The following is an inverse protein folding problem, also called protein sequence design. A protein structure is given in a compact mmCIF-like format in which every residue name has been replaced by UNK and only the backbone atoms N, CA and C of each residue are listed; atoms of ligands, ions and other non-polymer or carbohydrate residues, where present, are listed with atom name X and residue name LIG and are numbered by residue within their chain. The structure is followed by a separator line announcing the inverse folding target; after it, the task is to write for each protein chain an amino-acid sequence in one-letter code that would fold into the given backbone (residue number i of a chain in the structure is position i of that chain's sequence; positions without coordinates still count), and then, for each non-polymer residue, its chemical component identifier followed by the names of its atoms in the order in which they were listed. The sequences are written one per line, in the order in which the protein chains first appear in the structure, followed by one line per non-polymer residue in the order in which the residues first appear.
data_IF_265262654118
#
_entry.id   IF_265262654118
#
_cell.length_a   1.000
_cell.length_b   1.000
_cell.length_c   1.000
_cell.angle_alpha   90.00
_cell.angle_beta   90.00
_cell.angle_gamma   90.00
#
_symmetry.space_group_name_H-M   'P 1'
#
loop_
_entity.id
_entity.type
_entity.pdbx_description
1 polymer ?
#
# COMPACT_ATOMS: atom_id res chain seq x y z
N UNK A 1 15.69 -6.97 -22.35
CA UNK A 1 14.89 -7.36 -23.51
C UNK A 1 13.18 -7.88 -22.70
N UNK A 2 12.31 -7.17 -23.34
CA UNK A 2 10.96 -7.29 -22.50
C UNK A 2 10.25 -8.99 -22.45
N UNK A 3 10.00 -9.20 -21.62
CA UNK A 3 9.40 -10.66 -21.27
C UNK A 3 8.47 -11.36 -22.25
N UNK A 4 8.28 -10.92 -23.28
CA UNK A 4 7.55 -11.70 -24.24
C UNK A 4 8.44 -12.37 -25.12
N UNK A 5 9.45 -11.28 -25.52
CA UNK A 5 10.98 -12.49 -26.46
C UNK A 5 11.92 -13.03 -25.85
N UNK A 6 11.03 -13.40 -24.44
CA UNK A 6 12.19 -14.47 -23.85
C UNK A 6 11.46 -16.19 -23.84
N UNK A 7 10.33 -16.17 -23.81
CA UNK A 7 9.23 -17.24 -24.11
C UNK A 7 9.40 -17.75 -25.32
N UNK A 8 9.62 -17.54 -26.46
CA UNK A 8 9.68 -18.35 -27.83
C UNK A 8 11.58 -18.65 -28.24
N UNK A 9 12.25 -18.01 -27.55
CA UNK A 9 13.65 -18.58 -27.31
C UNK A 9 14.21 -19.31 -26.54
N UNK A 10 13.90 -19.59 -25.23
CA UNK A 10 12.90 -20.91 -24.30
C UNK A 10 13.18 -21.79 -24.88
N UNK A 11 11.69 -22.36 -25.30
CA UNK A 11 10.80 -22.97 -26.18
C UNK A 11 11.96 -23.26 -27.30
N UNK A 12 12.56 -22.98 -28.00
CA UNK A 12 13.43 -23.08 -29.37
C UNK A 12 14.42 -23.69 -28.54
N UNK A 13 14.99 -23.09 -27.43
CA UNK A 13 16.67 -23.82 -27.12
C UNK A 13 15.83 -25.18 -26.23
N UNK A 14 14.77 -25.25 -25.77
CA UNK A 14 14.27 -26.60 -25.21
C UNK A 14 14.05 -27.39 -26.40
N UNK A 15 13.85 -27.34 -27.55
CA UNK A 15 13.22 -27.88 -28.26
C UNK A 15 14.73 -28.28 -29.11
N UNK A 16 15.76 -27.13 -28.99
CA UNK A 16 16.67 -28.00 -29.77
C UNK A 16 17.75 -29.00 -28.63
N UNK A 17 17.46 -28.49 -27.18
CA UNK A 17 18.64 -29.15 -26.44
C UNK A 17 17.51 -31.08 -26.44
N UNK A 18 16.21 -30.95 -26.68
CA UNK A 18 15.64 -32.31 -26.86
C UNK A 18 15.87 -32.98 -28.42
N UNK A 19 16.06 -32.13 -29.50
CA UNK A 19 16.41 -32.39 -30.70
C UNK A 19 18.07 -33.44 -30.30
N UNK A 20 18.99 -32.41 -29.78
CA UNK A 20 20.33 -32.93 -29.67
C UNK A 20 20.71 -33.97 -28.25
N UNK A 21 19.35 -34.43 -27.58
CA UNK A 21 19.90 -35.24 -27.12
C UNK A 21 19.58 -37.21 -27.13
N UNK A 22 19.29 -36.95 -28.34
CA UNK A 22 18.12 -38.19 -29.01
C UNK A 22 17.08 -38.61 -28.32
N UNK A 23 16.06 -37.69 -28.19
CA UNK A 23 15.12 -38.21 -28.02
C UNK A 23 13.99 -38.70 -26.64
N UNK A 24 14.84 -39.19 -25.95
CA UNK A 24 14.49 -39.84 -24.28
C UNK A 24 14.07 -39.41 -23.68
N UNK A 25 15.00 -39.37 -22.37
CA UNK A 25 14.98 -39.12 -21.03
C UNK A 25 15.39 -36.99 -20.97
N UNK A 26 15.70 -36.42 -21.52
CA UNK A 26 15.99 -35.27 -21.65
C UNK A 26 14.72 -34.10 -21.74
N UNK A 27 13.78 -35.30 -21.93
CA UNK A 27 12.41 -33.87 -22.48
C UNK A 27 11.78 -33.56 -21.07
N UNK A 28 12.19 -34.31 -20.17
CA UNK A 28 11.59 -34.22 -18.70
C UNK A 28 12.03 -33.42 -18.34
N UNK A 29 13.45 -33.21 -18.28
CA UNK A 29 13.82 -31.42 -18.10
C UNK A 29 13.38 -30.52 -18.72
N UNK A 30 13.03 -30.40 -19.61
CA UNK A 30 12.69 -29.14 -20.15
C UNK A 30 11.01 -28.27 -19.88
N UNK A 31 10.47 -29.37 -18.92
CA UNK A 31 9.17 -29.11 -18.91
C UNK A 31 9.01 -28.43 -17.31
N UNK A 32 10.15 -28.82 -16.41
CA UNK A 32 10.22 -27.28 -15.15
C UNK A 32 10.72 -26.28 -15.49
N UNK A 33 11.99 -26.48 -16.62
CA UNK A 33 12.68 -25.19 -16.91
C UNK A 33 12.05 -24.23 -17.56
N UNK A 34 10.54 -24.84 -18.28
CA UNK A 34 10.02 -23.99 -19.33
C UNK A 34 8.50 -23.35 -18.09
N UNK A 35 8.16 -24.06 -17.01
CA UNK A 35 7.44 -23.58 -16.14
C UNK A 35 8.06 -22.40 -15.04
N UNK A 36 9.44 -22.58 -14.84
CA UNK A 36 10.57 -21.68 -14.25
C UNK A 36 10.09 -20.58 -14.79
N UNK A 37 10.03 -20.24 -16.10
CA UNK A 37 10.72 -19.04 -16.83
C UNK A 37 9.13 -18.31 -17.21
N UNK A 38 7.96 -19.00 -17.09
CA UNK A 38 6.62 -18.51 -17.15
C UNK A 38 6.41 -17.89 -15.87
N UNK A 39 7.12 -17.93 -14.62
CA UNK A 39 7.05 -17.18 -13.20
C UNK A 39 6.54 -15.74 -13.36
N UNK A 40 7.37 -15.56 -14.01
CA UNK A 40 7.00 -13.61 -13.75
C UNK A 40 6.01 -13.58 -14.54
N UNK A 41 5.05 -13.83 -15.44
CA UNK A 41 4.10 -13.53 -16.75
C UNK A 41 3.26 -12.70 -15.06
N UNK A 42 2.52 -11.13 -16.07
CA UNK A 42 1.73 -10.87 -14.78
C UNK A 42 0.22 -11.15 -14.86
N UNK A 43 0.03 -12.41 -15.22
CA UNK A 43 -1.62 -12.74 -14.59
C UNK A 43 -1.54 -14.45 -15.24
N UNK A 44 -2.41 -14.76 -13.93
CA UNK A 44 -2.31 -16.20 -13.89
C UNK A 44 -3.14 -17.43 -15.32
N UNK A 45 -3.85 -16.32 -16.15
CA UNK A 45 -4.16 -16.73 -17.84
C UNK A 45 -2.38 -17.36 -18.67
N UNK A 46 -1.83 -16.33 -18.56
CA UNK A 46 -0.61 -15.72 -19.16
C UNK A 46 0.68 -17.01 -18.92
N UNK A 47 0.56 -17.64 -17.53
CA UNK A 47 1.45 -18.48 -16.90
C UNK A 47 0.55 -19.78 -17.38
N UNK A 48 -0.37 -19.93 -17.09
CA UNK A 48 -1.37 -21.26 -17.78
C UNK A 48 -1.02 -21.64 -19.08
N UNK A 49 -1.57 -20.48 -20.07
CA UNK A 49 -1.51 -20.74 -21.07
C UNK A 49 -0.01 -21.25 -21.25
N UNK A 50 1.17 -20.26 -20.85
CA UNK A 50 2.18 -20.90 -21.49
C UNK A 50 2.47 -22.34 -20.97
N UNK A 51 2.01 -22.66 -20.20
CA UNK A 51 2.42 -24.42 -19.30
C UNK A 51 1.45 -24.98 -20.21
N UNK A 52 0.46 -24.72 -20.82
CA UNK A 52 -0.15 -25.56 -21.68
C UNK A 52 0.35 -26.00 -23.00
N UNK A 53 0.81 -24.71 -23.67
CA UNK A 53 1.56 -24.93 -24.89
C UNK A 53 3.25 -25.55 -24.74
N UNK A 54 3.60 -25.31 -23.81
CA UNK A 54 5.12 -25.71 -23.27
C UNK A 54 4.87 -27.22 -23.73
N UNK A 55 3.45 -28.16 -22.75
CA UNK A 55 2.73 -29.43 -22.95
C UNK A 55 2.53 -30.29 -24.16
N UNK A 56 1.41 -29.14 -25.13
CA UNK A 56 0.95 -29.52 -26.51
C UNK A 56 2.07 -29.88 -27.26
N UNK A 57 3.66 -28.81 -27.11
CA UNK A 57 4.57 -28.77 -28.06
C UNK A 57 5.71 -29.85 -27.72
N UNK A 58 5.46 -30.64 -26.22
CA UNK A 58 6.04 -31.45 -26.20
C UNK A 58 5.54 -32.83 -26.42
N UNK A 59 4.32 -32.94 -26.50
CA UNK A 59 3.37 -33.92 -27.26
C UNK A 59 3.44 -34.18 -28.79
N UNK A 60 3.54 -32.74 -29.39
CA UNK A 60 3.47 -32.36 -30.81
C UNK A 60 3.96 -33.40 -31.70
N UNK A 61 5.57 -34.59 -31.44
CA UNK A 61 5.59 -35.65 -31.96
C UNK A 61 5.46 -36.88 -32.00
N UNK A 62 4.97 -37.10 -30.88
CA UNK A 62 3.82 -38.35 -30.74
C UNK A 62 2.59 -38.28 -31.19
N UNK A 63 2.12 -37.05 -32.21
CA UNK A 63 0.77 -37.01 -32.27
C UNK A 63 1.07 -36.71 -33.95
N UNK A 64 2.46 -36.65 -34.11
CA UNK A 64 2.57 -37.01 -35.78
C UNK A 64 3.49 -38.14 -35.88
N UNK A 65 3.34 -39.04 -35.27
CA UNK A 65 3.64 -40.39 -35.52
C UNK A 65 5.38 -40.43 -36.08
N UNK A 66 5.98 -39.91 -35.51
CA UNK A 66 7.01 -40.29 -35.58
C UNK A 66 8.01 -40.90 -34.02
N UNK A 67 8.11 -42.19 -34.12
CA UNK A 67 8.47 -42.62 -33.66
C UNK A 67 9.12 -42.27 -31.76
N UNK A 68 8.56 -41.71 -31.14
CA UNK A 68 9.33 -41.44 -29.95
C UNK A 68 8.74 -42.65 -28.87
N UNK A 69 10.08 -43.03 -28.20
CA UNK A 69 9.80 -43.71 -27.18
C UNK A 69 8.30 -43.90 -26.51
N UNK A 70 8.09 -45.07 -25.40
CA UNK A 70 7.04 -44.99 -24.63
C UNK A 70 6.70 -43.82 -23.98
N UNK A 71 4.88 -43.60 -23.88
CA UNK A 71 4.81 -42.24 -23.53
C UNK A 71 4.71 -42.78 -22.02
N UNK A 72 5.30 -41.35 -21.35
CA UNK A 72 5.47 -41.52 -19.82
C UNK A 72 4.35 -41.88 -19.19
N UNK A 73 3.85 -42.61 -18.14
CA UNK A 73 2.73 -42.97 -17.33
C UNK A 73 1.99 -41.69 -17.20
N UNK A 74 0.66 -41.55 -17.54
CA UNK A 74 -0.07 -40.54 -17.52
C UNK A 74 -0.01 -40.36 -16.19
N UNK A 75 0.13 -40.70 -15.26
CA UNK A 75 0.42 -40.42 -13.72
C UNK A 75 1.31 -39.90 -13.45
N UNK A 76 2.68 -39.85 -13.84
CA UNK A 76 4.30 -39.31 -13.96
C UNK A 76 3.68 -37.82 -13.90
N UNK A 77 2.96 -38.22 -15.34
CA UNK A 77 2.79 -36.49 -16.25
C UNK A 77 2.40 -35.97 -15.06
N UNK A 78 0.92 -36.09 -14.61
CA UNK A 78 0.00 -35.40 -13.73
C UNK A 78 0.59 -34.90 -12.73
N UNK A 79 1.53 -35.87 -11.53
CA UNK A 79 2.13 -35.46 -10.32
C UNK A 79 3.19 -34.58 -10.89
N UNK A 80 4.13 -34.53 -11.78
CA UNK A 80 4.82 -33.55 -12.42
C UNK A 80 4.65 -32.42 -12.59
N UNK A 81 3.03 -32.20 -13.35
CA UNK A 81 2.77 -30.83 -13.79
C UNK A 81 2.03 -30.15 -12.62
N UNK A 82 0.88 -30.98 -11.58
CA UNK A 82 0.47 -30.82 -10.42
C UNK A 82 1.30 -30.11 -9.48
N UNK A 83 2.38 -30.64 -9.11
CA UNK A 83 3.39 -29.90 -8.20
C UNK A 83 4.17 -29.21 -8.94
N UNK A 84 4.38 -29.11 -10.08
CA UNK A 84 4.74 -28.10 -10.61
C UNK A 84 4.12 -26.25 -10.38
N UNK A 85 2.48 -26.54 -10.89
CA UNK A 85 1.94 -26.05 -10.69
C UNK A 85 1.18 -25.34 -8.64
N UNK A 86 1.19 -26.19 -7.81
CA UNK A 86 1.22 -26.06 -6.45
C UNK A 86 2.68 -25.25 -5.75
N UNK A 87 4.20 -25.47 -6.16
CA UNK A 87 5.06 -24.94 -5.80
C UNK A 87 4.69 -23.04 -7.12
N UNK A 88 4.64 -23.56 -8.14
CA UNK A 88 4.01 -21.74 -8.62
C UNK A 88 2.74 -21.10 -7.53
N UNK A 89 2.13 -21.35 -7.16
CA UNK A 89 1.39 -21.58 -6.57
C UNK A 89 1.72 -20.34 -5.36
N UNK A 90 2.38 -21.39 -4.27
CA UNK A 90 3.43 -21.30 -3.06
C UNK A 90 4.02 -20.08 -3.17
N UNK A 91 4.75 -19.89 -4.32
CA UNK A 91 6.17 -18.97 -4.73
C UNK A 91 5.21 -17.84 -4.70
N UNK A 92 4.31 -17.74 -5.86
CA UNK A 92 3.20 -16.32 -5.99
C UNK A 92 2.90 -15.78 -4.64
N UNK A 93 1.98 -16.77 -3.87
CA UNK A 93 2.10 -16.90 -2.70
C UNK A 93 2.54 -15.80 -1.32
N UNK A 94 3.61 -16.42 -1.38
CA UNK A 94 4.71 -15.82 -0.74
C UNK A 94 5.18 -14.23 -1.39
N UNK A 95 5.57 -14.09 -2.56
CA UNK A 95 6.25 -12.96 -3.46
C UNK A 95 5.16 -11.84 -3.20
N UNK A 96 3.24 -12.58 -3.25
CA UNK A 96 2.00 -11.36 -3.12
C UNK A 96 2.18 -10.90 -1.75
N UNK A 97 2.62 -12.11 -0.67
CA UNK A 97 2.34 -11.51 1.00
C UNK A 97 3.62 -10.60 0.83
N UNK A 98 4.63 -10.98 0.82
CA UNK A 98 5.69 -9.86 0.79
C UNK A 98 5.65 -8.14 0.17
N UNK A 99 5.29 -8.51 -0.83
CA UNK A 99 5.41 -7.81 -1.61
C UNK A 99 3.79 -6.52 -0.94
N UNK A 100 3.19 -7.09 0.11
CA UNK A 100 1.83 -6.88 0.83
C UNK A 100 2.48 -6.01 1.74
N UNK A 101 3.16 -6.95 2.14
CA UNK A 101 3.95 -6.58 3.95
C UNK A 101 4.96 -5.18 3.37
N UNK A 102 5.95 -5.21 2.15
CA UNK A 102 6.50 -3.95 2.05
C UNK A 102 6.01 -2.69 1.84
N UNK A 103 4.59 -2.87 0.96
CA UNK A 103 3.80 -2.26 0.95
C UNK A 103 3.09 -0.77 2.31
N UNK A 104 2.78 -2.26 2.71
CA UNK A 104 2.34 -1.79 4.24
C UNK A 104 3.36 -0.58 4.59
N UNK A 105 4.67 -1.49 5.21
CA UNK A 105 5.55 -0.63 5.18
C UNK A 105 5.84 0.79 4.78
N UNK A 106 5.83 0.98 3.28
CA UNK A 106 5.97 1.94 2.92
C UNK A 106 4.78 3.00 3.10
N UNK A 107 3.91 2.56 3.41
CA UNK A 107 2.83 3.23 3.59
C UNK A 107 2.30 3.72 4.98
N UNK A 108 2.87 2.84 6.07
CA UNK A 108 2.60 3.33 7.26
C UNK A 108 3.52 4.12 8.28
N UNK A 109 3.14 4.78 9.11
CA UNK A 109 4.10 5.11 9.94
C UNK A 109 4.48 3.89 11.37
N UNK A 110 5.45 3.42 11.54
CA UNK A 110 6.33 2.25 12.57
C UNK A 110 5.78 2.65 13.70
N UNK A 111 5.68 4.13 14.29
CA UNK A 111 5.65 3.57 15.74
C UNK A 111 4.17 3.83 15.62
N UNK A 112 3.11 4.58 15.29
CA UNK A 112 1.50 4.80 15.32
C UNK A 112 0.84 3.76 14.44
N UNK A 113 1.33 3.27 13.94
CA UNK A 113 0.64 2.50 12.57
C UNK A 113 -0.52 3.03 11.80
N UNK A 114 -0.48 4.51 11.88
CA UNK A 114 -1.43 5.06 10.94
C UNK A 114 -0.72 5.32 9.68
N UNK A 115 -1.13 6.41 8.95
CA UNK A 115 -1.14 6.30 7.39
C UNK A 115 0.18 7.01 7.42
N UNK A 116 1.24 6.95 6.70
CA UNK A 116 2.12 7.82 6.48
C UNK A 116 2.37 8.86 5.45
N UNK A 117 3.19 10.03 5.49
CA UNK A 117 3.30 10.98 4.16
C UNK A 117 3.18 10.66 3.16
N UNK A 118 3.15 9.70 3.19
CA UNK A 118 3.30 8.83 1.25
C UNK A 118 2.04 8.35 1.04
N UNK A 119 1.44 7.52 2.05
CA UNK A 119 0.21 6.34 1.88
C UNK A 119 -1.15 7.78 2.03
N UNK A 120 -0.92 9.20 2.95
CA UNK A 120 -1.70 9.53 2.98
C UNK A 120 -1.76 10.51 1.38
N UNK A 121 -0.63 10.80 0.58
CA UNK A 121 -1.01 12.06 -0.79
C UNK A 121 -1.48 10.67 -1.75
N UNK A 122 -1.36 9.23 -1.34
CA UNK A 122 -1.98 7.97 -2.37
C UNK A 122 -3.14 8.45 -2.43
N UNK A 123 -3.74 8.47 -1.22
CA UNK A 123 -5.30 8.25 -0.94
C UNK A 123 -5.84 9.87 -1.09
N UNK A 124 -5.27 10.77 -1.29
CA UNK A 124 -6.07 12.25 -1.47
C UNK A 124 -5.95 11.95 -2.95
N UNK A 125 -5.03 11.60 -3.68
CA UNK A 125 -4.74 11.76 -5.41
C UNK A 125 -6.06 10.28 -5.62
N UNK A 126 -6.79 9.70 -4.88
CA UNK A 126 -7.55 8.63 -5.31
C UNK A 126 -8.79 9.63 -5.14
N UNK A 127 -9.06 10.66 -4.12
CA UNK A 127 -10.01 11.76 -3.95
C UNK A 127 -10.48 12.33 -5.12
N UNK A 128 -9.05 12.84 -5.04
CA UNK A 128 -9.45 13.93 -6.10
C UNK A 128 -9.48 13.32 -7.78
N UNK A 129 -9.31 12.06 -8.20
CA UNK A 129 -9.61 11.07 -9.41
C UNK A 129 -11.37 10.81 -8.94
N UNK A 130 -11.58 10.52 -7.58
CA UNK A 130 -13.10 10.44 -7.74
C UNK A 130 -14.23 11.38 -7.90
N UNK A 131 -13.09 12.48 -6.93
CA UNK A 131 -14.46 14.23 -7.40
C UNK A 131 -14.06 14.10 -8.69
N UNK A 132 -12.90 13.61 -9.18
CA UNK A 132 -13.76 14.40 -11.06
C UNK A 132 -14.88 13.89 -11.59
N UNK A 133 -15.16 12.74 -11.41
CA UNK A 133 -16.53 11.08 -11.73
C UNK A 133 -17.38 11.62 -10.66
N UNK A 134 -17.53 11.88 -9.68
CA UNK A 134 -18.54 11.84 -8.95
C UNK A 134 -18.83 13.70 -8.31
N UNK A 135 -18.12 14.49 -8.37
CA UNK A 135 -18.41 15.65 -8.02
C UNK A 135 -18.55 15.59 -5.99
N UNK A 136 -17.96 14.78 -4.83
CA UNK A 136 -17.78 14.48 -3.88
C UNK A 136 -16.87 15.65 -3.01
N UNK A 137 -17.14 16.13 -2.75
CA UNK A 137 -16.21 16.89 -1.66
C UNK A 137 -15.53 15.77 -1.18
N UNK A 138 -14.47 16.44 -0.38
CA UNK A 138 -13.60 15.80 0.54
C UNK A 138 -13.05 16.64 1.85
N UNK A 139 -12.56 16.53 2.84
CA UNK A 139 -12.26 17.67 4.16
C UNK A 139 -10.86 16.72 4.16
N UNK A 140 -9.58 17.88 4.65
CA UNK A 140 -8.44 17.21 5.23
C UNK A 140 -8.14 17.95 6.37
N UNK A 141 -8.07 17.31 7.11
CA UNK A 141 -7.83 18.07 8.94
C UNK A 141 -6.60 17.91 9.33
N UNK A 142 -5.92 19.35 9.25
CA UNK A 142 -4.16 19.21 9.87
C UNK A 142 -3.95 19.38 11.00
N UNK A 143 -2.98 18.78 11.75
CA UNK A 143 -3.02 18.61 13.21
C UNK A 143 -1.53 18.71 13.74
N UNK A 144 -1.13 19.50 14.41
CA UNK A 144 -0.34 20.06 15.54
C UNK A 144 0.07 19.75 16.80
N UNK A 145 0.85 19.13 17.58
CA UNK A 145 0.59 18.77 19.00
C UNK A 145 1.10 20.39 19.29
N UNK A 146 0.50 21.28 20.03
CA UNK A 146 1.53 22.11 20.78
C UNK A 146 1.93 21.90 22.09
N UNK A 147 3.08 22.07 22.42
CA UNK A 147 3.94 22.10 23.16
C UNK A 147 4.47 20.22 23.40
N UNK A 148 4.66 19.49 22.19
CA UNK A 148 5.17 18.12 22.38
C UNK A 148 6.32 17.92 22.74
N UNK A 149 7.20 19.21 22.40
CA UNK A 149 8.55 19.09 22.97
C UNK A 149 9.24 18.86 24.06
N UNK A 150 8.05 20.23 24.76
CA UNK A 150 8.30 19.84 26.21
C UNK A 150 8.21 18.82 27.09
N UNK A 151 7.03 18.03 26.27
CA UNK A 151 6.98 16.44 27.02
C UNK A 151 7.97 15.61 26.44
N UNK A 152 8.76 15.30 25.33
CA UNK A 152 10.50 15.11 25.20
C UNK A 152 11.28 15.78 26.56
N UNK A 153 11.27 17.08 26.44
CA UNK A 153 12.20 17.65 27.42
C UNK A 153 12.41 17.34 28.81
N UNK A 154 11.02 17.31 29.44
CA UNK A 154 10.69 16.56 30.66
C UNK A 154 10.54 15.12 30.86
N UNK A 155 10.32 14.08 30.19
CA UNK A 155 9.93 13.12 30.10
C UNK A 155 10.24 12.22 29.53
N UNK A 156 11.46 12.23 28.71
CA UNK A 156 12.21 11.76 27.49
C UNK A 156 11.35 11.01 26.54
N UNK A 157 12.40 10.82 25.60
CA UNK A 157 11.79 10.23 24.34
C UNK A 157 10.46 9.44 24.17
N UNK A 158 11.07 8.37 25.22
CA UNK A 158 9.89 7.45 24.57
C UNK A 158 8.71 7.78 25.52
N UNK A 159 8.13 8.76 26.25
CA UNK A 159 6.93 9.08 27.25
C UNK A 159 6.12 9.41 26.03
N UNK A 160 6.91 10.60 24.60
CA UNK A 160 6.24 11.37 23.44
C UNK A 160 6.08 10.48 22.45
N UNK A 161 6.69 9.39 22.46
CA UNK A 161 6.48 8.40 21.76
C UNK A 161 4.76 7.71 22.19
N UNK A 162 4.99 6.95 23.48
CA UNK A 162 3.66 6.76 23.58
C UNK A 162 2.90 7.69 23.52
N UNK A 163 3.09 8.86 24.27
CA UNK A 163 2.12 9.89 23.89
C UNK A 163 1.10 9.95 22.40
N UNK A 164 2.32 9.73 21.53
CA UNK A 164 1.88 9.96 19.73
C UNK A 164 1.10 8.90 19.43
N UNK A 165 1.14 7.53 20.28
CA UNK A 165 0.96 6.42 20.05
C UNK A 165 -0.95 6.66 20.75
N UNK A 166 -1.66 7.08 21.78
CA UNK A 166 -1.94 7.41 22.56
C UNK A 166 -3.45 7.86 21.59
N UNK A 167 -2.60 9.61 20.95
CA UNK A 167 -3.00 10.77 20.38
C UNK A 167 -3.58 9.31 19.15
N UNK A 168 -2.75 8.94 18.47
CA UNK A 168 -3.35 8.25 17.18
C UNK A 168 -4.55 7.13 17.58
N UNK A 169 -4.66 6.27 18.51
CA UNK A 169 -5.53 5.91 19.04
C UNK A 169 -6.58 6.52 19.29
N UNK A 170 -6.77 7.57 19.65
CA UNK A 170 -7.89 8.60 20.22
C UNK A 170 -8.46 9.52 18.90
N UNK A 171 -7.24 9.94 17.89
CA UNK A 171 -8.27 10.08 16.45
C UNK A 171 -8.57 8.82 15.91
N UNK A 172 -8.13 7.88 15.92
CA UNK A 172 -9.22 7.11 15.26
C UNK A 172 -10.38 6.66 15.99
N UNK A 173 -10.57 6.92 16.83
CA UNK A 173 -11.94 6.49 17.64
C UNK A 173 -12.97 7.33 17.85
N UNK A 174 -12.19 8.85 16.97
CA UNK A 174 -13.12 9.79 16.61
C UNK A 174 -13.30 10.31 14.93
N UNK A 175 -12.62 9.23 14.32
CA UNK A 175 -13.15 9.37 12.84
C UNK A 175 -14.24 7.77 12.87
N UNK A 176 -14.57 8.44 10.96
CA UNK A 176 -15.36 7.07 10.50
C UNK A 176 -14.59 6.05 9.87
N UNK A 177 -14.87 4.72 9.73
CA UNK A 177 -14.22 3.57 9.01
C UNK A 177 -13.31 4.22 7.80
N UNK A 178 -14.49 5.04 7.00
CA UNK A 178 -13.58 5.07 5.40
C UNK A 178 -12.92 6.61 5.93
N UNK A 179 -13.15 7.41 7.11
CA UNK A 179 -11.64 8.32 6.83
C UNK A 179 -10.36 7.48 7.34
N UNK A 180 -9.31 8.62 7.19
CA UNK A 180 -7.80 8.14 6.98
C UNK A 180 -7.27 8.64 7.97
N UNK A 181 -6.94 8.62 8.98
CA UNK A 181 -5.96 9.36 10.00
C UNK A 181 -4.48 8.61 9.54
N UNK A 182 -3.52 9.86 9.84
CA UNK A 182 -2.61 10.10 8.87
C UNK A 182 -1.50 11.03 9.73
N UNK A 183 0.25 10.26 10.20
CA UNK A 183 1.32 10.88 10.45
C UNK A 183 2.25 11.47 9.79
N UNK A 184 2.09 12.41 9.63
CA UNK A 184 3.25 13.11 8.26
C UNK A 184 4.44 13.37 8.95
N UNK A 185 4.98 13.64 10.15
CA UNK A 185 6.48 13.31 10.53
C UNK A 185 6.41 14.00 12.64
N UNK A 186 7.25 13.79 13.49
CA UNK A 186 7.02 14.54 14.69
C UNK A 186 6.07 14.34 14.99
N UNK A 187 5.59 15.31 15.67
CA UNK A 187 4.27 15.87 16.13
C UNK A 187 2.51 16.18 15.46
N UNK A 188 2.98 16.14 14.20
CA UNK A 188 2.05 16.53 13.11
C UNK A 188 1.53 15.28 12.75
N UNK A 189 -0.04 15.51 12.74
CA UNK A 189 -1.36 14.22 12.24
C UNK A 189 -2.05 15.23 10.74
N UNK A 190 -2.25 14.27 10.37
CA UNK A 190 -4.03 14.65 9.19
C UNK A 190 -4.96 13.72 9.16
N UNK A 191 -6.21 13.84 9.30
CA UNK A 191 -6.70 13.23 8.61
C UNK A 191 -7.72 13.49 7.38
N UNK A 192 -8.11 12.38 6.70
CA UNK A 192 -8.15 12.17 5.20
C UNK A 192 -10.11 12.31 5.67
N UNK A 193 -11.10 13.41 5.16
CA UNK A 193 -12.58 12.95 5.75
C UNK A 193 -13.00 12.85 4.04
N UNK A 194 -13.07 11.60 3.45
CA UNK A 194 -13.97 11.70 1.96
C UNK A 194 -15.45 11.99 2.10
N UNK A 195 -16.02 12.53 1.24
CA UNK A 195 -17.46 13.14 1.04
C UNK A 195 -17.93 14.08 2.56
N UNK A 196 -17.01 15.04 2.67
CA UNK A 196 -17.10 16.15 4.17
C UNK A 196 -17.27 17.08 3.14
N UNK A 197 -17.96 17.93 3.36
CA UNK A 197 -18.22 19.59 3.49
C UNK A 197 -17.66 20.25 4.58
N UNK A 198 -17.59 21.47 4.15
CA UNK A 198 -16.75 22.58 5.28
C UNK A 198 -17.57 22.16 6.56
N UNK A 199 -18.83 22.37 6.78
CA UNK A 199 -19.11 21.91 7.98
C UNK A 199 -19.20 20.88 8.49
N UNK A 200 -19.15 19.59 8.11
CA UNK A 200 -18.52 18.21 8.53
C UNK A 200 -16.85 18.31 8.83
N UNK A 201 -16.14 19.24 7.96
CA UNK A 201 -14.43 19.11 8.46
C UNK A 201 -14.47 19.93 9.63
N UNK A 202 -15.09 21.32 10.30
CA UNK A 202 -15.21 21.61 11.52
C UNK A 202 -15.60 21.07 12.10
N UNK A 203 -16.84 20.43 12.11
CA UNK A 203 -17.60 19.25 13.06
C UNK A 203 -16.37 18.59 13.93
N UNK A 204 -15.38 17.66 12.54
CA UNK A 204 -14.35 16.68 12.68
C UNK A 204 -12.97 17.53 13.43
N UNK A 205 -13.08 18.86 13.03
CA UNK A 205 -11.70 19.57 13.91
C UNK A 205 -12.26 19.32 15.15
N UNK A 206 -13.24 19.66 15.85
CA UNK A 206 -14.04 19.92 17.44
C UNK A 206 -13.96 18.46 17.53
N UNK A 207 -14.06 17.34 17.16
CA UNK A 207 -13.54 16.10 17.53
C UNK A 207 -12.34 16.09 17.77
N UNK A 208 -11.73 15.94 17.13
CA UNK A 208 -10.38 15.82 17.46
C UNK A 208 -9.64 16.94 18.26
N UNK A 209 -10.05 17.91 18.05
CA UNK A 209 -9.42 19.08 19.39
C UNK A 209 -9.40 17.91 21.43
N UNK A 210 -11.35 17.94 20.64
CA UNK A 210 -11.43 17.07 22.12
C UNK A 210 -11.03 15.81 22.46
N UNK A 211 -10.48 15.36 21.30
CA UNK A 211 -9.94 13.61 21.47
C UNK A 211 -8.11 13.81 22.03
N UNK A 212 -7.77 14.66 21.54
CA UNK A 212 -6.40 15.38 21.72
C UNK A 212 -6.50 15.48 23.50
N UNK A 213 -7.45 16.71 23.27
CA UNK A 213 -7.29 17.15 24.72
C UNK A 213 -7.70 16.25 25.86
N UNK A 214 -8.55 15.08 25.94
CA UNK A 214 -8.90 13.87 26.56
C UNK A 214 -7.10 13.11 26.67
N UNK A 215 -6.57 12.87 25.62
CA UNK A 215 -5.10 12.32 25.89
C UNK A 215 -4.45 13.24 26.97
N UNK A 216 -4.31 14.08 26.52
CA UNK A 216 -3.34 15.51 27.17
C UNK A 216 -3.81 16.00 28.46
N UNK A 217 -4.73 15.35 29.37
CA UNK A 217 -5.66 15.17 31.00
C UNK A 217 -3.71 15.15 31.83
N UNK A 218 -4.32 16.50 32.41
CA UNK A 218 -3.07 16.49 33.32
C UNK A 218 -1.64 16.85 32.87
N UNK A 219 -1.80 17.10 31.49
CA UNK A 219 -0.71 17.95 30.86
C UNK A 219 -0.96 19.55 30.31
N UNK A 220 -1.06 20.45 31.28
CA UNK A 220 -1.70 21.75 31.01
C UNK A 220 -0.89 22.48 29.50
N UNK A 221 0.28 22.19 29.76
CA UNK A 221 0.97 22.72 28.81
C UNK A 221 0.59 22.33 26.84
N UNK A 222 -0.44 20.85 26.80
CA UNK A 222 -0.50 20.30 25.47
C UNK A 222 -1.89 20.63 24.91
N UNK A 223 -2.01 20.99 24.00
CA UNK A 223 -2.88 20.94 22.93
C UNK A 223 -2.71 20.70 21.39
N UNK A 224 -3.84 20.82 20.53
CA UNK A 224 -3.91 20.78 19.31
C UNK A 224 -3.83 21.87 18.25
N UNK A 225 -2.98 22.31 17.69
CA UNK A 225 -3.58 23.35 16.62
C UNK A 225 -4.25 22.97 15.35
N UNK A 226 -5.38 23.11 15.00
CA UNK A 226 -5.98 22.42 13.66
C UNK A 226 -6.56 22.88 13.00
N UNK A 227 -6.32 23.06 11.52
CA UNK A 227 -6.85 23.71 10.45
C UNK A 227 -7.53 22.62 9.26
N UNK A 228 -8.36 23.15 8.58
CA UNK A 228 -9.19 22.36 7.70
C UNK A 228 -9.39 23.14 6.30
N UNK A 229 -9.16 22.61 5.58
CA UNK A 229 -9.42 22.79 3.67
C UNK A 229 -10.19 21.64 3.53
N UNK A 230 -10.96 21.89 2.59
CA UNK A 230 -12.16 21.01 1.80
C UNK A 230 -11.44 21.55 0.15
N UNK A 231 -11.54 20.23 -0.11
CA UNK A 231 -11.71 20.01 -1.77
C UNK A 231 -13.34 19.98 -2.27
N UNK A 232 -12.93 20.54 -3.67
CA UNK A 232 -12.15 21.79 -4.14
C UNK A 232 -12.29 23.37 -3.80
N UNK A 233 -12.94 23.47 -2.78
CA UNK A 233 -13.24 24.74 -2.34
C UNK A 233 -12.46 25.50 -2.13
N UNK A 234 -11.10 24.84 -1.52
CA UNK A 234 -9.73 25.39 -0.70
C UNK A 234 -9.13 25.49 -1.50
N UNK A 235 -8.81 24.53 -2.71
CA UNK A 235 -7.61 23.84 -3.73
C UNK A 235 -8.27 23.32 -4.74
N UNK A 236 -7.98 23.12 -5.70
CA UNK A 236 -8.32 22.47 -7.41
C UNK A 236 -7.45 21.32 -7.61
N UNK A 237 -6.27 21.54 -6.54
CA UNK A 237 -5.26 19.93 -6.50
C UNK A 237 -4.73 19.18 -5.40
N UNK A 238 -4.40 18.21 -5.06
CA UNK A 238 -4.06 17.35 -3.87
C UNK A 238 -2.73 18.82 -3.01
N UNK A 239 -1.86 19.30 -3.64
CA UNK A 239 -1.02 20.16 -3.02
C UNK A 239 -2.16 21.48 -2.87
N UNK A 240 -2.45 21.91 -3.04
CA UNK A 240 -3.40 23.04 -3.04
C UNK A 240 -4.28 23.25 -1.90
N UNK A 241 -4.83 22.07 -1.83
CA UNK A 241 -5.70 21.66 -1.01
C UNK A 241 -5.27 21.29 0.74
N UNK A 242 -3.57 20.44 0.49
CA UNK A 242 -2.51 20.21 1.81
C UNK A 242 -2.10 22.18 2.22
N UNK A 243 -1.65 22.78 1.16
CA UNK A 243 -1.22 24.17 1.47
C UNK A 243 -2.17 24.63 2.05
N UNK A 244 -3.39 24.86 1.62
CA UNK A 244 -4.34 25.75 2.31
C UNK A 244 -5.38 25.09 4.15
N UNK A 245 -4.85 23.76 4.13
CA UNK A 245 -5.21 23.03 5.41
C UNK A 245 -3.78 23.40 6.30
N UNK A 246 -3.03 23.33 5.48
CA UNK A 246 -1.71 23.83 6.78
C UNK A 246 -1.57 25.24 6.99
N UNK A 247 -1.79 26.12 6.03
CA UNK A 247 -1.86 27.52 6.69
C UNK A 247 -2.99 28.02 7.50
N UNK A 248 -3.86 27.41 7.97
CA UNK A 248 -5.19 27.52 8.65
C UNK A 248 -4.61 26.78 9.74
N UNK A 249 -4.25 25.73 9.95
CA UNK A 249 -3.41 24.95 10.67
C UNK A 249 -2.59 25.77 11.60
N UNK A 250 -1.09 26.58 11.00
CA UNK A 250 -0.39 27.89 11.09
C UNK A 250 -1.29 28.94 12.02
N UNK A 251 -2.34 29.63 11.65
CA UNK A 251 -3.38 30.77 11.95
C UNK A 251 -3.90 30.70 13.41
N UNK A 252 -4.28 29.10 13.52
CA UNK A 252 -4.73 28.24 14.65
C UNK A 252 -3.85 28.57 15.48
N UNK A 253 -2.21 28.00 15.42
CA UNK A 253 -1.17 27.91 16.21
C UNK A 253 -0.92 29.13 16.83
N UNK A 254 -1.40 30.26 15.78
CA UNK A 254 -0.48 31.61 16.27
C UNK A 254 -1.40 32.49 16.78
N UNK A 255 -2.81 32.02 16.89
CA UNK A 255 -4.16 32.32 17.67
C UNK A 255 -4.36 32.02 18.98
N UNK A 256 -3.59 30.93 19.32
CA UNK A 256 -3.38 29.58 20.59
C UNK A 256 -2.54 30.91 21.23
N UNK A 257 -1.18 30.59 20.64
CA UNK A 257 0.22 30.96 21.60
C UNK A 257 -0.33 32.20 21.70
N UNK A 258 -0.71 33.41 21.30
CA UNK A 258 -1.14 35.18 21.26
C UNK A 258 -2.62 34.97 22.80
N UNK A 259 -3.50 34.22 22.96
CA UNK A 259 -3.96 33.58 23.96
C UNK A 259 -3.31 33.30 24.92
N UNK A 260 -2.58 32.33 25.06
CA UNK A 260 -1.70 31.83 26.12
C UNK A 260 -0.59 33.28 26.97
N UNK A 261 -0.06 33.78 25.60
CA UNK A 261 0.77 35.10 26.52
C UNK A 261 -0.21 35.56 27.07
N UNK A 262 -1.04 36.08 26.37
CA UNK A 262 -2.35 37.02 27.61
C UNK A 262 -2.55 36.65 28.57
N UNK A 263 -2.74 35.35 29.13
CA UNK A 263 -3.32 35.03 30.04
C UNK A 263 -2.18 34.40 31.29
N UNK A 264 -1.35 34.62 30.81
CA UNK A 264 0.10 34.69 31.84
C UNK A 264 0.68 36.00 32.07
N UNK A 265 0.36 37.10 31.37
CA UNK A 265 0.20 38.51 32.01
C UNK A 265 -0.68 38.99 32.49
#
# INVERSE_FOLDING_TARGET
MPLIARVPLLCLVSALAVAAAGGGDAFWLCVPLALVVAGPARNALTGAAASVLVVLTACAPALVGKGLGPLPDPLLATIVVGGSLAVLAAVRGRLESERSAMRRWALTDPLTGTVNRRGLAERIDYEVSRHARQKHRFAVVMIDLDGFKLVNDRFGHPAGDELLRDVAAALRDVVRDQDTVARLGGDEFCVLAPETDRAGGDHLADRVRSAVRRVTTGLDTLSASVGVAVYPDDGGSVRAVLDAADAAQIAAKRASTGRRARRAA
#
